data_IF_634880500935
#
_entry.id   IF_634880500935
#
_cell.length_a   1.000
_cell.length_b   1.000
_cell.length_c   1.000
_cell.angle_alpha   90.00
_cell.angle_beta   90.00
_cell.angle_gamma   90.00
#
_symmetry.space_group_name_H-M   'P 1'
#
loop_
_entity.id
_entity.type
_entity.pdbx_description
1 polymer ?
#
# COMPACT_ATOMS: atom_id res chain seq x y z
N UNK A 1 2.96 -5.59 -8.64
CA UNK A 1 2.84 -4.18 -8.90
C UNK A 1 2.22 -3.91 -10.20
N UNK A 2 1.05 -2.56 -9.87
CA UNK A 2 0.92 -2.05 -10.99
C UNK A 2 1.62 -1.35 -11.92
N UNK A 3 1.46 -2.05 -13.39
CA UNK A 3 1.84 -1.49 -14.39
C UNK A 3 2.17 -0.36 -15.47
N UNK A 4 1.91 0.82 -14.17
CA UNK A 4 1.96 2.00 -15.05
C UNK A 4 1.68 3.39 -13.90
N UNK A 5 1.50 4.33 -14.06
CA UNK A 5 1.83 5.67 -13.46
C UNK A 5 0.36 5.78 -12.74
N UNK A 6 0.38 6.04 -11.41
CA UNK A 6 -1.16 6.46 -10.68
C UNK A 6 -2.00 7.51 -11.74
N UNK A 7 -3.66 7.08 -11.72
CA UNK A 7 -4.20 8.15 -12.59
C UNK A 7 -3.89 9.43 -11.93
N UNK A 8 -3.79 10.35 -11.83
CA UNK A 8 -4.20 12.14 -11.79
C UNK A 8 -5.59 12.35 -11.43
N UNK A 9 -5.69 13.35 -10.68
CA UNK A 9 -7.08 13.85 -10.32
C UNK A 9 -7.79 14.45 -11.87
N UNK A 10 -7.00 15.29 -11.90
CA UNK A 10 -7.51 15.88 -14.11
C UNK A 10 -7.74 14.64 -14.69
N UNK A 11 -7.17 13.48 -15.00
CA UNK A 11 -7.33 12.21 -15.67
C UNK A 11 -8.78 11.89 -15.35
N UNK A 12 -9.19 11.73 -13.81
CA UNK A 12 -10.43 11.12 -13.10
C UNK A 12 -11.26 11.64 -13.58
N UNK A 13 -11.10 13.14 -13.15
CA UNK A 13 -12.48 14.18 -13.81
C UNK A 13 -12.79 14.62 -15.36
N UNK A 14 -11.42 14.35 -16.34
CA UNK A 14 -12.12 13.69 -17.83
C UNK A 14 -12.85 12.83 -17.60
N UNK A 15 -12.45 11.76 -17.00
CA UNK A 15 -12.90 10.26 -17.39
C UNK A 15 -14.61 10.53 -17.32
N UNK A 16 -14.58 11.08 -16.03
CA UNK A 16 -15.99 11.21 -15.54
C UNK A 16 -17.04 12.08 -16.31
N UNK A 17 -16.35 13.10 -16.81
CA UNK A 17 -17.33 14.29 -17.96
C UNK A 17 -17.38 13.86 -18.72
N UNK A 18 -16.56 12.80 -19.68
CA UNK A 18 -16.69 12.17 -21.20
C UNK A 18 -17.41 11.03 -21.15
N UNK A 19 -17.73 10.51 -19.91
CA UNK A 19 -18.86 9.61 -19.14
C UNK A 19 -20.33 10.27 -19.33
N UNK A 20 -20.11 11.00 -18.46
CA UNK A 20 -21.64 11.79 -18.56
C UNK A 20 -21.97 12.43 -19.78
N UNK A 21 -21.08 12.98 -20.48
CA UNK A 21 -21.31 13.57 -22.11
C UNK A 21 -21.63 12.26 -23.08
N UNK A 22 -21.84 10.54 -22.12
CA UNK A 22 -22.22 9.24 -23.24
C UNK A 22 -21.27 8.65 -24.24
N UNK A 23 -20.11 9.31 -23.87
CA UNK A 23 -19.28 8.77 -24.54
C UNK A 23 -18.89 7.43 -24.48
N UNK A 24 -18.37 6.20 -25.80
CA UNK A 24 -18.08 4.18 -25.40
C UNK A 24 -16.74 5.14 -24.44
N UNK A 25 -16.73 3.63 -23.78
CA UNK A 25 -15.46 3.39 -22.36
C UNK A 25 -14.27 3.63 -23.59
N UNK A 26 -14.06 2.90 -24.50
CA UNK A 26 -12.91 2.64 -25.89
C UNK A 26 -12.75 4.15 -26.46
N UNK A 27 -13.78 5.22 -26.73
CA UNK A 27 -13.45 6.41 -26.96
C UNK A 27 -12.74 7.33 -26.33
N UNK A 28 -13.12 7.19 -24.63
CA UNK A 28 -12.62 7.55 -23.72
C UNK A 28 -11.03 7.43 -23.66
N UNK A 29 -10.83 6.16 -23.90
CA UNK A 29 -9.78 5.23 -23.57
C UNK A 29 -8.54 6.17 -24.50
N UNK A 30 -8.97 6.28 -25.74
CA UNK A 30 -8.15 7.10 -27.02
C UNK A 30 -7.99 8.36 -26.52
N UNK A 31 -8.71 8.64 -25.95
CA UNK A 31 -8.69 10.77 -25.49
C UNK A 31 -8.14 10.99 -24.81
N UNK A 32 -7.47 9.98 -23.82
CA UNK A 32 -6.83 10.12 -22.29
C UNK A 32 -6.10 9.65 -22.50
N UNK A 33 -5.52 8.02 -23.90
CA UNK A 33 -4.16 7.95 -23.73
C UNK A 33 -4.04 6.58 -22.50
N UNK A 34 -5.15 5.65 -22.07
CA UNK A 34 -4.83 5.41 -20.96
C UNK A 34 -6.00 3.85 -21.14
N UNK A 35 -5.06 2.87 -20.72
CA UNK A 35 -5.92 1.11 -21.24
C UNK A 35 -7.53 1.71 -20.58
N UNK A 36 -8.37 0.71 -21.55
CA UNK A 36 -9.38 0.53 -21.04
C UNK A 36 -9.95 0.13 -19.99
N UNK A 37 -9.08 -0.78 -19.33
CA UNK A 37 -9.10 -1.42 -18.13
C UNK A 37 -9.32 -0.34 -16.78
N UNK A 38 -8.10 0.54 -16.90
CA UNK A 38 -8.48 2.10 -15.94
C UNK A 38 -9.76 2.79 -16.16
N UNK A 39 -9.63 2.67 -17.42
CA UNK A 39 -11.58 3.91 -17.41
C UNK A 39 -12.25 3.34 -16.79
N UNK A 40 -12.52 2.05 -17.18
CA UNK A 40 -13.39 1.05 -16.71
C UNK A 40 -13.21 1.07 -15.05
N UNK A 41 -12.38 1.09 -14.69
CA UNK A 41 -12.21 1.06 -13.33
C UNK A 41 -12.69 2.39 -12.59
N UNK A 42 -12.77 3.35 -13.32
CA UNK A 42 -13.00 4.86 -12.82
C UNK A 42 -14.28 4.79 -13.18
N UNK A 43 -15.03 4.89 -13.99
CA UNK A 43 -16.15 4.39 -14.30
C UNK A 43 -17.01 3.81 -13.14
N UNK A 44 -16.42 2.53 -13.01
CA UNK A 44 -17.27 1.60 -11.92
C UNK A 44 -16.90 2.33 -10.54
N UNK A 45 -15.86 2.55 -9.51
CA UNK A 45 -15.50 3.24 -8.72
C UNK A 45 -15.87 4.48 -8.08
N UNK A 46 -16.52 5.33 -9.35
CA UNK A 46 -16.77 6.62 -9.02
C UNK A 46 -15.46 7.67 -8.23
N UNK A 47 -16.21 8.46 -7.81
CA UNK A 47 -14.92 9.33 -7.02
C UNK A 47 -14.13 8.95 -5.52
N UNK A 48 -14.43 7.66 -5.33
CA UNK A 48 -13.91 7.47 -3.81
C UNK A 48 -13.41 5.92 -4.48
N UNK A 49 -12.12 5.92 -4.34
CA UNK A 49 -11.26 4.65 -4.48
C UNK A 49 -10.30 5.03 -3.14
N UNK A 50 -10.45 5.49 -1.48
CA UNK A 50 -9.57 5.56 -0.82
C UNK A 50 -8.88 3.75 -1.32
N UNK A 51 -7.82 3.77 -2.01
CA UNK A 51 -7.06 2.26 -1.90
C UNK A 51 -6.61 2.20 -0.54
N UNK A 52 -6.63 0.80 -0.05
CA UNK A 52 -6.32 0.18 0.98
C UNK A 52 -4.60 1.07 0.52
N UNK A 53 -4.16 2.22 1.85
CA UNK A 53 -2.66 2.21 1.91
C UNK A 53 -1.72 0.83 1.87
N UNK A 54 -0.71 0.71 0.92
CA UNK A 54 0.07 0.00 0.91
C UNK A 54 0.85 -0.31 2.19
N UNK A 55 0.10 -0.46 3.60
CA UNK A 55 1.44 -0.89 4.17
C UNK A 55 1.74 -2.04 4.30
N UNK A 56 3.28 -2.25 3.89
CA UNK A 56 3.70 -3.30 3.37
C UNK A 56 3.59 -4.62 4.31
N UNK A 57 4.43 -5.51 3.84
CA UNK A 57 3.86 -7.01 4.52
C UNK A 57 3.61 -6.88 6.54
N UNK A 58 2.93 -8.14 6.24
CA UNK A 58 2.73 -8.21 7.98
C UNK A 58 4.60 -7.63 8.70
N UNK A 59 4.71 -7.52 9.84
CA UNK A 59 5.78 -7.44 10.53
C UNK A 59 6.11 -8.69 11.10
N UNK A 60 7.53 -9.00 10.70
CA UNK A 60 8.47 -10.02 11.36
C UNK A 60 8.34 -10.77 12.98
N UNK A 61 7.95 -9.60 13.68
CA UNK A 61 7.89 -9.41 15.31
C UNK A 61 6.34 -9.48 15.38
N UNK A 62 5.88 -10.52 16.21
CA UNK A 62 4.40 -9.57 16.74
C UNK A 62 4.26 -8.86 17.89
N UNK A 63 3.18 -8.34 18.36
CA UNK A 63 2.87 -7.23 19.59
C UNK A 63 3.80 -7.71 20.90
N UNK A 64 3.52 -9.20 21.05
CA UNK A 64 4.17 -9.79 21.97
C UNK A 64 5.66 -9.57 22.16
N UNK A 65 6.18 -9.88 21.17
CA UNK A 65 7.76 -9.73 20.78
C UNK A 65 8.26 -8.48 21.24
N UNK A 66 7.69 -7.44 20.59
CA UNK A 66 8.03 -6.18 20.79
C UNK A 66 7.95 -5.56 22.03
N UNK A 67 6.73 -5.85 23.28
CA UNK A 67 6.60 -6.02 24.35
C UNK A 67 7.99 -6.75 24.99
N UNK A 68 8.41 -7.74 24.44
CA UNK A 68 9.41 -8.58 25.43
C UNK A 68 10.81 -7.77 24.81
N UNK A 69 10.77 -7.56 24.15
CA UNK A 69 12.30 -6.53 23.47
C UNK A 69 12.50 -5.36 24.51
N UNK A 70 11.25 -4.45 24.42
CA UNK A 70 11.51 -3.07 25.02
C UNK A 70 11.26 -3.77 26.67
N UNK A 71 10.83 -4.67 26.91
CA UNK A 71 11.12 -4.67 28.74
C UNK A 71 12.62 -5.38 28.74
N UNK A 72 13.39 -5.96 28.25
CA UNK A 72 14.53 -6.49 27.93
C UNK A 72 15.65 -5.86 27.84
N UNK A 73 15.28 -4.58 27.06
CA UNK A 73 16.05 -3.42 26.73
C UNK A 73 16.27 -2.42 28.08
N UNK A 74 14.50 -2.04 28.91
CA UNK A 74 15.10 -1.47 29.64
C UNK A 74 15.72 -2.38 30.76
N UNK A 75 15.48 -3.68 30.84
CA UNK A 75 15.79 -4.23 32.25
C UNK A 75 17.44 -4.42 32.59
N UNK A 76 18.29 -3.91 31.30
CA UNK A 76 19.76 -3.84 31.67
C UNK A 76 20.44 -3.36 30.30
N UNK A 77 21.71 -3.13 30.38
CA UNK A 77 22.29 -2.83 28.50
C UNK A 77 22.88 -4.02 28.27
N UNK A 78 21.98 -4.71 27.60
CA UNK A 78 22.13 -6.08 26.61
C UNK A 78 21.88 -5.25 25.22
N UNK A 79 22.87 -6.04 24.49
CA UNK A 79 23.21 -5.66 23.40
C UNK A 79 21.91 -6.51 22.37
N UNK A 80 21.66 -5.55 21.22
CA UNK A 80 20.50 -6.62 20.40
C UNK A 80 20.54 -8.20 20.18
N UNK A 81 21.68 -8.42 19.85
CA UNK A 81 21.85 -10.00 19.56
C UNK A 81 21.72 -10.39 20.50
N UNK A 82 22.27 -10.37 21.95
CA UNK A 82 21.95 -10.82 22.94
C UNK A 82 20.58 -10.96 23.76
N UNK A 83 19.54 -10.13 23.11
CA UNK A 83 17.82 -10.54 23.25
C UNK A 83 17.73 -10.94 22.64
N UNK A 84 18.08 -10.91 21.03
CA UNK A 84 17.42 -11.89 20.19
C UNK A 84 17.75 -13.71 20.53
N UNK A 85 18.82 -13.64 20.81
CA UNK A 85 19.24 -14.97 21.23
C UNK A 85 18.47 -15.62 22.76
N UNK A 86 18.35 -14.49 23.91
CA UNK A 86 17.38 -14.86 24.98
C UNK A 86 15.60 -15.05 24.85
N UNK A 87 15.38 -14.58 23.70
CA UNK A 87 13.58 -14.27 23.24
C UNK A 87 13.67 -15.09 22.06
N UNK A 88 14.81 -16.15 21.52
CA UNK A 88 14.79 -16.76 20.09
C UNK A 88 13.91 -16.31 19.36
N UNK A 89 14.02 -14.83 18.80
CA UNK A 89 13.51 -14.46 18.02
C UNK A 89 13.74 -14.91 16.29
N UNK A 90 13.34 -15.46 15.46
CA UNK A 90 13.21 -15.40 14.20
C UNK A 90 13.80 -14.48 13.31
N UNK A 91 13.75 -12.81 13.67
CA UNK A 91 14.05 -12.07 13.08
C UNK A 91 15.66 -11.83 13.10
N UNK A 92 16.00 -10.41 11.81
CA UNK A 92 17.29 -10.14 11.95
C UNK A 92 17.36 -9.50 13.25
N UNK A 93 18.67 -9.67 13.92
CA UNK A 93 19.45 -8.44 14.32
C UNK A 93 19.20 -7.32 15.09
N UNK A 94 19.06 -6.72 13.47
CA UNK A 94 18.43 -5.16 13.06
C UNK A 94 17.16 -4.82 13.33
N UNK A 95 15.96 -5.69 13.26
CA UNK A 95 15.18 -5.47 13.70
C UNK A 95 14.19 -6.00 15.20
N UNK A 96 15.84 -6.38 16.10
CA UNK A 96 15.49 -6.41 17.47
C UNK A 96 16.63 -4.88 18.18
#
# INVERSE_FOLDING_TARGET
MPAGTPLTEEERLSILTLREAGLSVRAISAAIKRSVGVCQKVIKRGKASCKPNHRGGKPNLTERDHRCIVRAACGGSVGAKAIKDKLQLGCCVRTV
#
